data_IF_106867947324
#
_entry.id   IF_106867947324
#
_cell.length_a   1.000
_cell.length_b   1.000
_cell.length_c   1.000
_cell.angle_alpha   90.00
_cell.angle_beta   90.00
_cell.angle_gamma   90.00
#
_symmetry.space_group_name_H-M   'P 1'
#
loop_
_entity.id
_entity.type
_entity.pdbx_description
1 polymer ?
#
# COMPACT_ATOMS: atom_id res chain seq x y z
N UNK A 1 46.91 11.13 53.28
CA UNK A 1 45.89 10.37 51.91
C UNK A 1 44.79 9.72 51.80
N UNK A 2 43.90 10.27 51.44
CA UNK A 2 42.63 10.22 51.60
C UNK A 2 42.21 9.74 50.15
N UNK A 3 42.08 8.21 49.61
CA UNK A 3 41.68 7.81 48.15
C UNK A 3 39.90 8.31 48.59
N UNK A 4 39.59 9.10 47.60
CA UNK A 4 38.37 9.48 47.28
C UNK A 4 37.79 7.82 46.59
N UNK A 5 36.64 7.77 46.82
CA UNK A 5 35.94 6.62 46.59
C UNK A 5 34.69 7.08 45.22
N UNK A 6 34.97 7.43 44.14
CA UNK A 6 33.71 7.50 43.06
C UNK A 6 32.89 6.33 42.79
N UNK A 7 31.46 6.72 44.19
CA UNK A 7 30.16 6.26 43.53
C UNK A 7 29.99 5.97 42.41
N UNK A 8 30.20 4.85 41.60
CA UNK A 8 29.04 4.66 40.50
C UNK A 8 27.96 4.51 40.98
N UNK A 9 26.89 5.36 40.36
CA UNK A 9 25.60 5.11 40.53
C UNK A 9 25.19 4.21 39.15
N UNK A 10 24.61 3.28 39.61
CA UNK A 10 23.95 1.60 38.90
C UNK A 10 22.80 2.74 38.67
N UNK A 11 22.48 3.27 37.35
CA UNK A 11 21.26 3.94 37.25
C UNK A 11 21.04 2.04 35.93
N UNK A 12 19.70 1.50 37.04
CA UNK A 12 19.13 0.48 36.68
C UNK A 12 18.67 1.03 35.08
N UNK A 13 19.59 0.05 33.99
CA UNK A 13 19.08 0.19 32.56
C UNK A 13 17.87 0.01 32.97
N UNK A 14 16.81 0.41 32.50
CA UNK A 14 15.19 0.04 32.09
C UNK A 14 15.38 -0.60 30.83
N UNK A 15 15.81 -2.03 30.60
CA UNK A 15 15.49 -2.64 29.34
C UNK A 15 13.85 -2.08 28.66
N UNK A 16 15.11 -1.61 27.21
CA UNK A 16 13.77 -0.79 26.56
C UNK A 16 13.40 -2.10 25.69
N UNK A 17 12.50 -2.86 25.87
CA UNK A 17 11.74 -3.56 24.81
C UNK A 17 11.47 -3.13 23.30
N UNK A 18 11.88 -4.29 22.64
CA UNK A 18 11.90 -3.71 21.79
C UNK A 18 10.34 -5.08 21.18
N UNK A 19 9.98 -4.17 20.47
CA UNK A 19 8.32 -5.65 20.41
C UNK A 19 8.45 -5.27 18.36
N UNK A 20 8.30 -6.58 18.24
CA UNK A 20 8.31 -6.52 16.15
C UNK A 20 6.58 -7.09 16.16
N UNK A 21 6.21 -5.96 15.55
CA UNK A 21 5.27 -5.92 14.77
C UNK A 21 5.05 -6.37 13.61
N UNK A 22 4.35 -7.55 12.94
CA UNK A 22 4.21 -8.16 11.75
C UNK A 22 2.37 -7.44 11.10
N UNK A 23 3.05 -7.31 9.86
CA UNK A 23 1.51 -6.13 9.30
C UNK A 23 1.36 -6.99 7.70
N UNK A 24 0.28 -7.39 7.68
CA UNK A 24 -0.08 -7.72 6.06
C UNK A 24 -0.86 -6.72 5.23
N UNK A 25 -0.48 -6.54 4.46
CA UNK A 25 -1.18 -5.47 3.34
C UNK A 25 -1.47 -6.49 2.49
N UNK A 26 -2.25 -7.60 2.72
CA UNK A 26 -2.94 -8.42 1.80
C UNK A 26 -4.24 -7.72 0.10
N UNK A 27 -3.69 -7.67 -0.49
CA UNK A 27 -4.20 -7.20 -1.64
C UNK A 27 -5.06 -8.36 -2.55
N UNK A 28 -5.90 -7.78 -3.23
CA UNK A 28 -6.98 -8.72 -4.71
C UNK A 28 -7.77 -7.88 -5.25
N UNK A 29 -7.99 -8.26 -6.46
CA UNK A 29 -9.17 -7.52 -7.66
C UNK A 29 -9.95 -8.18 -8.03
N UNK A 30 -11.20 -7.55 -6.77
CA UNK A 30 -12.71 -7.68 -6.99
C UNK A 30 -13.11 -7.13 -8.42
N UNK A 31 -13.95 -7.58 -9.17
CA UNK A 31 -14.67 -7.12 -10.61
C UNK A 31 -12.98 -6.02 -11.37
N UNK A 32 -13.19 -4.77 -11.23
CA UNK A 32 -12.38 -3.95 -11.71
C UNK A 32 -11.95 -3.19 -10.28
N UNK A 33 -11.78 -3.07 -9.50
CA UNK A 33 -11.66 -2.45 -8.45
C UNK A 33 -10.34 -3.61 -7.48
N UNK A 34 -9.40 -2.60 -6.62
CA UNK A 34 -8.41 -3.57 -5.86
C UNK A 34 -8.74 -3.15 -4.44
N UNK A 35 -8.79 -4.04 -3.59
CA UNK A 35 -9.11 -4.29 -2.67
C UNK A 35 -7.85 -4.73 -1.67
N UNK A 36 -8.14 -4.05 -0.21
CA UNK A 36 -7.09 -4.68 0.75
C UNK A 36 -8.03 -5.25 1.57
N UNK A 37 -7.58 -6.30 2.53
CA UNK A 37 -7.83 -7.10 3.31
C UNK A 37 -7.79 -5.95 4.73
N UNK A 38 -8.65 -5.72 5.85
CA UNK A 38 -9.20 -4.96 7.01
C UNK A 38 -9.28 -5.77 7.82
N UNK A 39 -8.95 -5.19 8.96
CA UNK A 39 -9.49 -5.62 9.99
C UNK A 39 -9.76 -4.91 11.21
N UNK A 40 -10.92 -4.69 11.71
CA UNK A 40 -11.44 -4.21 12.72
C UNK A 40 -11.15 -4.72 14.50
N UNK A 41 -10.48 -2.99 14.64
CA UNK A 41 -10.52 -3.32 16.15
C UNK A 41 -11.09 -2.14 16.97
N UNK A 42 -11.81 -1.76 18.15
CA UNK A 42 -12.30 -0.74 18.74
C UNK A 42 -12.83 0.21 17.55
N UNK A 43 -13.61 -0.25 16.88
CA UNK A 43 -14.36 0.01 15.60
C UNK A 43 -13.22 1.06 14.61
N UNK A 44 -11.96 1.04 14.66
CA UNK A 44 -11.01 1.17 13.67
C UNK A 44 -10.66 0.39 12.72
N UNK A 45 -10.39 0.55 11.27
CA UNK A 45 -9.77 -0.36 10.29
C UNK A 45 -8.48 -0.35 10.77
N UNK A 46 -7.86 -1.42 10.29
CA UNK A 46 -6.29 -1.38 9.86
C UNK A 46 -6.22 -3.32 9.29
N UNK A 47 -4.81 -2.88 8.93
CA UNK A 47 -4.24 -4.22 8.52
C UNK A 47 -4.26 -5.71 8.98
N UNK A 48 -4.52 -6.83 8.83
CA UNK A 48 -4.22 -7.84 9.56
C UNK A 48 -2.72 -7.39 10.52
N UNK A 49 -2.88 -7.65 11.68
CA UNK A 49 -1.38 -7.51 12.62
C UNK A 49 -1.13 -7.79 13.81
N UNK A 50 -0.59 -8.07 14.11
CA UNK A 50 0.16 -8.79 15.83
C UNK A 50 1.66 -8.67 16.05
N UNK A 51 1.76 -9.04 17.18
CA UNK A 51 3.17 -9.37 17.68
C UNK A 51 3.87 -10.52 16.87
N UNK A 52 5.05 -10.32 16.82
CA UNK A 52 5.73 -11.83 16.50
C UNK A 52 6.37 -12.52 17.22
N UNK A 53 6.10 -13.56 17.68
CA UNK A 53 6.21 -15.00 18.86
C UNK A 53 7.17 -15.23 18.10
N UNK A 54 8.72 -15.23 18.67
CA UNK A 54 9.91 -16.05 18.10
C UNK A 54 10.00 -17.34 18.56
N UNK A 55 9.20 -17.79 19.93
CA UNK A 55 9.45 -19.13 20.73
C UNK A 55 8.81 -19.80 19.64
N UNK A 56 7.19 -19.39 18.68
CA UNK A 56 6.34 -20.40 18.26
C UNK A 56 6.79 -19.94 16.33
N UNK A 57 7.60 -19.09 16.42
CA UNK A 57 7.23 -19.11 14.35
C UNK A 57 9.11 -18.65 14.15
N UNK A 58 9.79 -19.94 13.39
CA UNK A 58 10.66 -20.02 12.98
C UNK A 58 11.80 -18.58 12.04
N UNK A 59 10.42 -17.96 11.42
CA UNK A 59 10.37 -16.58 10.56
C UNK A 59 9.61 -16.02 10.42
N UNK A 60 9.92 -14.51 10.31
CA UNK A 60 8.89 -13.08 10.80
C UNK A 60 7.66 -14.24 9.36
N UNK A 61 7.90 -14.02 8.23
CA UNK A 61 7.05 -14.86 7.11
C UNK A 61 5.85 -15.83 7.29
N UNK A 62 6.89 -16.76 8.56
CA UNK A 62 5.34 -18.49 9.17
C UNK A 62 4.71 -17.40 9.91
N UNK A 63 5.25 -16.54 10.93
CA UNK A 63 4.10 -15.78 11.89
C UNK A 63 3.27 -14.64 11.33
N UNK A 64 3.54 -14.03 10.46
CA UNK A 64 2.83 -13.50 9.19
C UNK A 64 1.51 -14.15 8.91
N UNK A 65 1.78 -15.22 8.12
CA UNK A 65 0.75 -16.56 7.58
C UNK A 65 -0.02 -16.65 8.59
N UNK A 66 0.48 -17.18 9.85
CA UNK A 66 -0.02 -17.73 11.26
C UNK A 66 -1.32 -16.31 11.55
N UNK A 67 -0.95 -15.83 11.72
CA UNK A 67 -1.79 -14.04 11.84
C UNK A 67 -2.53 -13.60 11.29
N UNK A 68 -2.48 -14.06 10.15
CA UNK A 68 -3.62 -13.60 9.09
C UNK A 68 -4.35 -15.04 8.99
N UNK A 69 -4.33 -16.26 9.02
CA UNK A 69 -4.88 -17.29 8.81
C UNK A 69 -6.13 -17.31 10.33
N UNK A 70 -5.05 -17.00 11.27
CA UNK A 70 -6.01 -16.90 12.69
C UNK A 70 -7.30 -15.26 12.55
N UNK A 71 -6.68 -14.40 11.98
CA UNK A 71 -7.51 -13.14 12.12
C UNK A 71 -8.74 -13.26 11.51
N UNK A 72 -8.32 -14.46 9.87
CA UNK A 72 -9.10 -13.77 8.69
C UNK A 72 -9.48 -15.30 8.06
N UNK A 73 -9.01 -16.20 8.31
CA UNK A 73 -9.46 -17.60 7.80
C UNK A 73 -8.53 -17.57 6.48
N UNK A 74 -7.64 -17.09 5.86
CA UNK A 74 -7.05 -16.78 4.63
C UNK A 74 -6.22 -17.39 4.57
N UNK A 75 -5.62 -18.28 3.38
CA UNK A 75 -4.62 -18.72 3.15
C UNK A 75 -3.64 -18.02 1.96
N UNK A 76 -2.78 -17.45 2.48
CA UNK A 76 -1.62 -16.43 1.65
C UNK A 76 -0.80 -17.38 0.72
N UNK A 77 -1.03 -17.05 -0.51
CA UNK A 77 -0.37 -17.40 -1.87
C UNK A 77 1.45 -16.61 -1.76
N UNK A 78 1.15 -15.82 -2.11
CA UNK A 78 2.10 -14.72 -2.54
C UNK A 78 2.40 -14.03 -1.48
N UNK A 79 3.98 -13.84 -1.07
CA UNK A 79 4.18 -12.99 0.41
C UNK A 79 5.27 -12.51 0.11
N UNK A 80 5.56 -10.98 0.54
CA UNK A 80 6.80 -10.36 0.00
C UNK A 80 7.03 -9.35 1.32
N UNK A 81 8.86 -8.95 1.79
CA UNK A 81 8.53 -8.13 2.66
C UNK A 81 8.43 -6.93 2.38
N UNK A 82 8.29 -6.15 2.63
CA UNK A 82 8.15 -4.25 2.06
C UNK A 82 9.28 -3.87 2.71
N UNK A 83 8.74 -3.24 3.91
CA UNK A 83 9.60 -1.85 4.93
C UNK A 83 9.54 -2.04 6.04
N UNK A 84 10.42 -2.16 6.67
CA UNK A 84 10.28 -1.42 8.60
C UNK A 84 10.36 -0.34 8.92
N UNK A 85 8.92 -0.48 9.77
CA UNK A 85 8.93 0.98 10.30
C UNK A 85 9.02 1.47 11.77
N UNK A 86 9.88 2.19 12.22
CA UNK A 86 10.18 2.08 13.94
C UNK A 86 10.12 3.82 13.90
N UNK A 87 9.12 4.59 13.39
CA UNK A 87 9.35 6.07 14.08
C UNK A 87 8.08 6.01 15.17
N UNK A 88 9.02 6.66 16.02
CA UNK A 88 8.03 7.12 17.20
C UNK A 88 6.68 7.92 17.31
N UNK A 89 6.05 7.63 17.78
CA UNK A 89 4.44 8.06 18.07
C UNK A 89 3.70 7.65 17.08
N UNK A 90 3.96 6.84 15.57
CA UNK A 90 3.02 5.91 14.84
C UNK A 90 2.52 5.02 15.50
N UNK A 91 3.14 4.51 16.48
CA UNK A 91 2.67 2.95 17.17
C UNK A 91 2.22 3.45 18.51
N UNK A 92 1.64 3.87 19.12
CA UNK A 92 1.04 3.94 20.47
C UNK A 92 0.30 3.15 20.87
N UNK A 93 0.16 1.66 21.21
CA UNK A 93 -0.59 0.74 21.87
C UNK A 93 -1.41 1.24 23.05
N UNK A 94 -0.32 1.86 24.11
CA UNK A 94 -1.01 2.82 25.23
C UNK A 94 0.16 3.65 25.57
N UNK A 95 -0.74 4.95 26.25
CA UNK A 95 0.42 5.86 26.97
C UNK A 95 0.48 5.27 27.96
N UNK A 96 2.47 4.85 28.20
CA UNK A 96 2.66 4.50 29.70
C UNK A 96 3.60 3.28 29.11
N UNK A 97 3.14 2.39 28.60
CA UNK A 97 4.00 0.77 27.98
C UNK A 97 5.15 1.36 27.50
N UNK A 98 6.08 1.42 28.26
CA UNK A 98 8.00 1.75 27.53
C UNK A 98 8.54 1.15 26.65
N UNK A 99 7.42 0.19 25.71
CA UNK A 99 7.73 -0.66 24.68
C UNK A 99 7.47 0.15 23.29
N UNK A 100 8.64 0.04 22.57
CA UNK A 100 9.47 0.58 21.65
C UNK A 100 8.38 -0.82 19.94
N UNK A 101 7.94 -0.28 19.80
CA UNK A 101 7.05 -1.28 18.48
C UNK A 101 7.83 -0.88 17.10
N UNK A 102 8.47 -2.07 16.49
CA UNK A 102 8.94 -1.89 15.19
C UNK A 102 8.01 -2.77 14.40
N UNK A 103 7.50 -2.02 13.46
CA UNK A 103 7.01 -2.84 12.42
C UNK A 103 7.39 -2.82 10.94
N UNK A 104 7.37 -4.87 10.92
CA UNK A 104 7.31 -5.30 9.50
C UNK A 104 6.78 -5.44 8.96
N UNK A 105 6.46 -4.74 7.72
CA UNK A 105 5.36 -4.90 6.42
C UNK A 105 5.62 -5.79 5.70
N UNK A 106 4.38 -6.42 5.09
CA UNK A 106 4.38 -7.40 4.26
C UNK A 106 2.76 -7.14 3.11
N UNK A 107 3.64 -7.68 1.95
CA UNK A 107 2.81 -7.52 0.87
C UNK A 107 2.13 -9.07 0.24
N UNK A 108 0.91 -8.94 0.39
CA UNK A 108 0.61 -10.72 0.34
C UNK A 108 -0.59 -10.35 -1.37
N UNK A 109 -0.38 -11.27 -1.92
CA UNK A 109 -1.17 -11.17 -2.93
C UNK A 109 -2.53 -12.62 -2.90
N UNK A 110 -3.38 -12.60 -3.46
CA UNK A 110 -4.41 -13.70 -3.41
C UNK A 110 -5.67 -13.37 -4.32
N UNK A 111 -6.51 -14.61 -4.57
CA UNK A 111 -7.28 -14.95 -5.64
C UNK A 111 -8.51 -15.11 -4.64
N UNK A 112 -8.11 -15.55 -3.41
CA UNK A 112 -9.30 -15.77 -2.71
C UNK A 112 -10.02 -14.65 -1.81
N UNK A 113 -11.34 -14.46 -2.67
CA UNK A 113 -12.19 -13.85 -2.13
C UNK A 113 -13.38 -14.12 -1.11
N UNK A 114 -13.16 -15.18 -0.28
CA UNK A 114 -14.23 -16.28 0.39
C UNK A 114 -14.79 -15.60 1.15
N UNK A 115 -16.27 -14.74 0.97
CA UNK A 115 -17.39 -14.05 1.53
C UNK A 115 -17.13 -15.54 3.02
N UNK A 116 -16.91 -15.18 3.95
CA UNK A 116 -17.57 -15.92 4.87
C UNK A 116 -16.40 -16.62 6.14
N UNK A 117 -14.84 -16.58 5.57
CA UNK A 117 -13.83 -16.92 6.42
C UNK A 117 -13.53 -17.10 7.83
N UNK A 118 -14.73 -15.15 8.50
CA UNK A 118 -14.69 -14.95 9.73
C UNK A 118 -15.23 -13.35 9.60
N UNK A 119 -15.90 -13.16 10.59
CA UNK A 119 -16.53 -12.24 11.51
C UNK A 119 -15.43 -11.19 11.28
N UNK A 120 -14.38 -11.12 11.32
CA UNK A 120 -13.12 -10.10 11.48
C UNK A 120 -12.69 -9.20 10.43
N UNK A 121 -12.72 -10.15 8.96
CA UNK A 121 -11.61 -9.54 7.67
C UNK A 121 -12.51 -8.98 6.77
N UNK A 122 -12.71 -7.81 6.69
CA UNK A 122 -13.34 -7.30 5.33
C UNK A 122 -12.45 -6.77 4.48
N UNK A 123 -12.62 -6.88 3.01
CA UNK A 123 -12.18 -6.70 1.67
C UNK A 123 -12.95 -4.78 1.70
N UNK A 124 -11.93 -4.12 1.67
CA UNK A 124 -12.12 -2.17 1.44
C UNK A 124 -11.69 -2.17 -0.09
N UNK A 125 -12.30 -1.13 -0.97
CA UNK A 125 -11.63 -0.90 -1.90
C UNK A 125 -10.55 0.21 -0.99
N UNK A 126 -8.99 -0.11 -2.01
CA UNK A 126 -7.64 0.57 -1.41
C UNK A 126 -7.88 2.13 -1.60
N UNK A 127 -8.49 2.63 -2.79
CA UNK A 127 -8.71 4.06 -2.85
C UNK A 127 -9.84 4.67 -2.13
N UNK A 128 -10.54 3.87 -1.44
CA UNK A 128 -10.87 4.78 -0.01
C UNK A 128 -10.04 5.15 0.70
N UNK A 129 -9.20 4.60 1.32
CA UNK A 129 -7.92 5.23 1.72
C UNK A 129 -7.29 6.06 1.36
N UNK A 130 -6.67 6.20 -0.89
CA UNK A 130 -5.85 7.16 -1.22
C UNK A 130 -6.91 7.42 -2.14
N UNK A 131 -7.90 8.40 -2.05
CA UNK A 131 -9.20 8.75 -3.21
C UNK A 131 -8.42 9.57 -4.52
N UNK A 132 -7.21 10.46 -4.56
CA UNK A 132 -6.15 10.86 -5.08
C UNK A 132 -5.31 10.09 -5.61
N UNK A 133 -5.18 8.59 -5.53
CA UNK A 133 -4.52 7.60 -6.75
C UNK A 133 -5.69 6.92 -7.93
N UNK A 134 -6.29 7.34 -8.17
CA UNK A 134 -7.15 6.53 -8.99
C UNK A 134 -7.77 7.61 -10.79
N UNK A 135 -6.95 7.51 -11.07
CA UNK A 135 -6.30 8.18 -12.55
C UNK A 135 -7.46 7.68 -13.24
N UNK A 136 -8.29 6.38 -13.18
CA UNK A 136 -9.06 5.86 -14.50
C UNK A 136 -9.84 6.55 -15.07
N UNK A 137 -10.50 7.26 -14.73
CA UNK A 137 -10.98 8.04 -15.31
C UNK A 137 -10.64 9.66 -16.17
N UNK A 138 -10.39 10.05 -14.50
CA UNK A 138 -8.98 11.13 -15.38
C UNK A 138 -8.49 11.64 -13.90
N UNK A 139 -7.48 12.99 -14.27
CA UNK A 139 -7.22 13.47 -12.79
C UNK A 139 -8.08 13.60 -11.64
N UNK A 140 -7.50 13.39 -10.30
CA UNK A 140 -8.72 13.33 -9.62
C UNK A 140 -8.78 14.78 -9.31
N UNK A 141 -10.53 15.36 -9.13
CA UNK A 141 -10.34 16.98 -8.94
C UNK A 141 -9.45 17.74 -7.75
N UNK A 142 -9.78 16.93 -6.69
CA UNK A 142 -9.56 16.99 -5.41
C UNK A 142 -7.86 17.65 -5.40
N UNK A 143 -7.11 16.72 -6.34
CA UNK A 143 -5.69 16.98 -6.41
C UNK A 143 -5.27 18.74 -6.53
N UNK A 144 -6.34 19.51 -7.16
CA UNK A 144 -6.08 21.05 -8.09
C UNK A 144 -6.59 21.66 -6.97
N UNK A 145 -8.39 21.33 -6.62
CA UNK A 145 -9.35 22.08 -5.93
C UNK A 145 -8.69 21.83 -4.42
N UNK A 146 -8.16 20.69 -3.70
CA UNK A 146 -8.06 20.57 -2.58
C UNK A 146 -6.47 20.66 -2.04
N UNK A 147 -6.05 19.36 -2.85
CA UNK A 147 -4.35 18.87 -2.40
C UNK A 147 -3.56 20.05 -2.31
N UNK A 148 -3.46 21.20 -3.49
CA UNK A 148 -2.95 21.87 -3.96
C UNK A 148 -2.08 23.02 -3.42
N UNK A 149 -3.86 24.20 -2.91
CA UNK A 149 -3.53 25.17 -2.15
C UNK A 149 -3.35 24.98 -0.95
N UNK A 150 -3.46 23.59 -0.23
CA UNK A 150 -2.76 23.71 1.24
C UNK A 150 -1.47 23.09 0.83
N UNK A 151 -1.07 22.03 0.38
CA UNK A 151 0.22 21.81 0.20
C UNK A 151 0.94 23.44 -0.08
N UNK A 152 0.83 24.37 -0.71
CA UNK A 152 1.27 25.50 -0.94
C UNK A 152 0.80 26.61 0.07
N UNK A 153 -0.05 26.52 0.77
CA UNK A 153 0.51 27.18 2.23
C UNK A 153 1.38 26.45 3.13
N UNK A 154 1.20 25.07 3.43
CA UNK A 154 2.14 24.44 4.34
C UNK A 154 3.53 24.45 3.70
N UNK A 155 3.97 24.68 2.25
CA UNK A 155 4.96 24.61 1.62
C UNK A 155 5.47 26.18 2.64
N UNK A 156 4.72 27.33 1.79
CA UNK A 156 5.04 28.60 2.37
C UNK A 156 5.22 29.04 3.97
N UNK A 157 4.85 28.21 5.23
CA UNK A 157 5.09 28.04 6.39
C UNK A 157 6.25 28.23 6.67
N UNK A 158 6.93 27.27 5.80
CA UNK A 158 8.12 26.59 6.17
C UNK A 158 9.41 27.12 5.67
N UNK A 159 9.94 28.35 6.85
CA UNK A 159 11.20 28.71 7.38
C UNK A 159 12.18 28.62 6.26
N UNK A 160 12.83 29.14 5.28
CA UNK A 160 13.71 28.41 4.90
C UNK A 160 13.51 26.92 3.96
N UNK A 161 12.60 26.58 4.13
CA UNK A 161 12.01 24.85 3.44
C UNK A 161 11.00 25.58 2.03
N UNK A 162 10.73 26.54 1.85
CA UNK A 162 9.54 26.46 0.92
C UNK A 162 9.81 26.27 -0.52
N UNK A 163 10.98 26.02 -0.71
CA UNK A 163 11.36 25.79 -2.27
C UNK A 163 11.50 24.01 -2.44
N UNK A 164 12.41 23.65 -1.35
CA UNK A 164 12.10 22.19 -1.34
C UNK A 164 11.00 21.46 -0.93
N UNK A 165 10.41 22.17 -0.04
CA UNK A 165 8.82 21.44 0.30
C UNK A 165 7.84 21.64 -1.09
N UNK A 166 7.90 22.68 -1.91
CA UNK A 166 6.71 22.88 -2.96
C UNK A 166 7.43 21.56 -4.24
N UNK A 167 8.93 21.69 -4.15
CA UNK A 167 9.45 21.05 -5.18
C UNK A 167 9.27 19.14 -5.21
N UNK A 168 9.32 18.73 -3.75
CA UNK A 168 8.90 17.89 -3.74
C UNK A 168 7.67 17.17 -3.69
N UNK A 169 6.37 18.28 -3.19
CA UNK A 169 5.01 18.17 -4.22
C UNK A 169 4.68 18.13 -5.20
N UNK A 170 5.49 19.37 -6.32
CA UNK A 170 5.09 18.94 -7.84
C UNK A 170 5.68 17.97 -7.70
N UNK A 171 7.07 17.04 -7.60
CA UNK A 171 7.44 15.97 -8.13
C UNK A 171 6.25 15.37 -7.75
N UNK A 172 6.25 15.00 -6.80
CA UNK A 172 4.56 13.68 -5.82
C UNK A 172 3.31 13.92 -6.53
N UNK A 173 2.54 15.56 -7.25
CA UNK A 173 0.96 15.13 -7.46
C UNK A 173 0.68 16.01 -8.73
N UNK A 174 2.46 15.39 -9.73
CA UNK A 174 2.10 16.07 -11.00
C UNK A 174 1.79 17.66 -11.27
N UNK A 175 2.27 18.69 -10.03
CA UNK A 175 2.09 20.44 -10.75
C UNK A 175 2.87 20.90 -11.70
N UNK A 176 2.67 21.43 -11.95
CA UNK A 176 3.54 22.75 -12.74
C UNK A 176 3.90 21.64 -14.19
N UNK A 177 3.13 21.09 -14.41
CA UNK A 177 3.75 20.29 -15.70
C UNK A 177 4.17 19.10 -15.65
N UNK A 178 5.08 18.95 -14.12
CA UNK A 178 5.47 17.64 -13.71
C UNK A 178 4.61 16.45 -14.25
N UNK A 179 5.31 14.94 -14.70
CA UNK A 179 4.76 13.79 -15.09
C UNK A 179 4.53 13.24 -13.79
N UNK A 180 3.03 12.51 -13.55
CA UNK A 180 2.49 11.67 -13.00
C UNK A 180 3.55 10.25 -12.92
N UNK A 181 3.67 10.07 -11.98
CA UNK A 181 4.61 9.05 -11.24
C UNK A 181 3.71 8.19 -10.35
N UNK A 182 3.23 6.48 -10.78
CA UNK A 182 2.42 6.16 -10.43
C UNK A 182 2.67 5.12 -9.09
N UNK A 183 3.96 5.09 -9.15
CA UNK A 183 4.45 4.68 -8.27
C UNK A 183 4.72 4.82 -6.78
N UNK A 184 4.88 6.50 -6.77
CA UNK A 184 4.76 7.40 -5.57
C UNK A 184 3.77 7.59 -4.81
N UNK A 185 3.11 6.15 -4.37
CA UNK A 185 2.30 6.46 -3.55
C UNK A 185 3.01 6.84 -1.63
N UNK A 186 3.43 5.61 -1.56
CA UNK A 186 4.03 6.22 -0.25
C UNK A 186 4.50 7.51 -0.27
N UNK A 187 5.47 8.46 -1.18
CA UNK A 187 5.78 9.57 -1.09
C UNK A 187 4.65 10.85 -0.93
N UNK A 188 3.80 11.09 -1.97
CA UNK A 188 2.48 11.76 -1.86
C UNK A 188 1.81 11.38 -0.21
N UNK A 189 1.85 10.62 0.22
CA UNK A 189 1.04 9.95 1.82
C UNK A 189 1.65 10.66 2.96
N UNK A 190 3.66 10.90 2.63
CA UNK A 190 4.29 11.42 3.51
C UNK A 190 3.67 12.82 3.24
N UNK A 191 4.17 13.66 2.01
CA UNK A 191 3.67 14.62 2.09
C UNK A 191 2.26 15.47 2.69
N UNK A 192 1.28 14.62 2.14
CA UNK A 192 -0.36 14.94 3.01
C UNK A 192 -0.07 14.73 4.25
N UNK A 193 0.89 13.51 5.24
CA UNK A 193 1.12 13.63 6.62
C UNK A 193 1.61 14.96 6.62
N UNK A 194 2.87 15.13 6.65
CA UNK A 194 3.95 16.17 6.80
C UNK A 194 2.75 17.71 6.81
N UNK A 195 2.02 18.02 5.62
CA UNK A 195 1.26 18.96 6.08
C UNK A 195 -0.29 18.84 6.58
N UNK A 196 -0.36 17.60 7.50
CA UNK A 196 -1.49 17.86 8.53
C UNK A 196 -2.55 17.39 7.34
N UNK A 197 -2.64 17.17 6.35
CA UNK A 197 -4.01 16.81 5.72
C UNK A 197 -4.20 15.39 5.81
N UNK A 198 -4.16 14.56 6.53
CA UNK A 198 -4.60 13.64 6.55
C UNK A 198 -4.93 13.29 8.46
N UNK A 199 -6.03 12.33 8.52
CA UNK A 199 -5.98 12.50 9.85
C UNK A 199 -5.31 11.53 11.12
N UNK A 200 -4.60 10.65 10.42
CA UNK A 200 -3.00 10.21 11.12
C UNK A 200 -2.32 11.11 11.64
N UNK A 201 -1.71 12.52 10.69
CA UNK A 201 -1.05 13.54 11.35
C UNK A 201 -1.76 14.10 12.55
N UNK A 202 -3.19 13.81 12.62
CA UNK A 202 -3.68 14.88 14.02
C UNK A 202 -3.43 13.95 15.15
N UNK A 203 -3.51 12.44 14.73
CA UNK A 203 -3.37 11.50 16.21
C UNK A 203 -2.52 11.73 16.72
N UNK A 204 -1.19 11.66 15.66
CA UNK A 204 0.19 11.02 15.81
C UNK A 204 1.09 12.13 16.50
N UNK A 205 0.47 13.66 15.97
CA UNK A 205 1.59 14.77 16.62
C UNK A 205 0.97 15.34 17.61
N UNK A 206 1.94 15.92 17.91
CA UNK A 206 1.53 17.19 19.38
C UNK A 206 0.94 18.34 19.03
N UNK A 207 1.37 18.23 17.94
CA UNK A 207 1.16 20.04 16.71
C UNK A 207 1.03 19.84 14.97
N UNK A 208 -0.27 20.38 15.00
CA UNK A 208 -0.31 20.07 13.65
C UNK A 208 0.48 21.68 12.98
N UNK A 209 0.85 21.70 11.47
CA UNK A 209 1.23 23.13 10.85
C UNK A 209 -0.29 23.76 10.93
N UNK A 210 0.21 25.46 11.02
CA UNK A 210 -1.33 26.18 10.97
C UNK A 210 -1.91 26.02 9.69
N UNK A 211 -1.71 25.53 8.97
CA UNK A 211 -2.73 25.37 7.61
C UNK A 211 -3.32 24.19 7.89
N UNK A 212 -2.87 23.33 8.86
CA UNK A 212 -3.88 21.77 8.08
C UNK A 212 -5.27 22.46 8.87
N UNK A 213 -6.42 21.66 7.65
CA UNK A 213 -7.53 21.64 7.75
C UNK A 213 -8.18 20.88 9.24
N UNK A 214 -9.65 21.62 9.16
CA UNK A 214 -10.55 20.57 10.15
C UNK A 214 -10.72 19.12 10.32
N UNK A 215 -10.79 18.24 10.99
CA UNK A 215 -11.15 16.82 11.31
C UNK A 215 -11.94 16.13 9.82
N UNK A 216 -13.12 17.04 10.15
CA UNK A 216 -14.60 16.78 8.79
C UNK A 216 -13.86 17.15 7.52
N UNK A 217 -12.77 18.19 7.23
CA UNK A 217 -11.69 18.10 5.89
C UNK A 217 -10.96 17.29 5.73
N UNK A 218 -9.87 16.66 6.95
CA UNK A 218 -9.01 15.69 6.65
C UNK A 218 -10.05 14.72 6.17
N UNK A 219 -11.09 14.60 7.06
CA UNK A 219 -11.65 12.74 6.43
C UNK A 219 -12.30 12.73 4.81
N UNK A 220 -12.10 14.09 3.94
CA UNK A 220 -12.27 14.00 2.91
C UNK A 220 -11.10 13.41 2.11
N UNK A 221 -10.13 13.55 2.60
CA UNK A 221 -8.83 12.81 2.32
C UNK A 221 -8.75 10.90 2.45
N UNK A 222 -9.41 10.68 2.23
CA UNK A 222 -9.92 9.25 2.70
C UNK A 222 -9.81 8.76 3.78
N UNK A 223 -10.28 7.47 4.18
CA UNK A 223 -10.38 7.00 5.58
C UNK A 223 -9.13 6.68 5.98
N UNK A 224 -9.16 6.95 7.17
CA UNK A 224 -8.03 6.46 8.33
C UNK A 224 -8.27 5.10 8.84
N UNK A 225 -6.30 4.79 9.12
CA UNK A 225 -6.48 3.11 9.72
C UNK A 225 -5.17 3.59 10.71
N UNK A 226 -5.71 2.11 11.48
CA UNK A 226 -4.87 2.20 12.91
C UNK A 226 -3.67 2.60 12.79
N UNK A 227 -2.65 2.58 13.54
CA UNK A 227 -1.45 3.21 13.99
C UNK A 227 -0.68 3.38 12.19
N UNK A 228 0.02 3.17 11.68
CA UNK A 228 0.68 3.33 10.35
C UNK A 228 0.64 2.31 9.70
N UNK A 229 -0.61 1.87 9.34
CA UNK A 229 -1.48 0.67 8.43
C UNK A 229 -1.44 1.74 7.39
N UNK A 230 -1.96 2.63 7.31
CA UNK A 230 -2.05 3.76 5.79
C UNK A 230 -0.64 4.11 4.81
N UNK A 231 0.09 4.08 5.79
CA UNK A 231 1.94 4.17 5.84
C UNK A 231 2.01 3.00 4.73
N UNK A 232 1.75 1.72 5.28
CA UNK A 232 2.29 0.52 4.91
C UNK A 232 1.61 -0.08 3.83
N UNK A 233 0.31 0.12 3.78
CA UNK A 233 -0.69 0.22 2.83
C UNK A 233 0.17 0.88 1.19
N UNK A 234 0.14 2.53 1.81
CA UNK A 234 0.67 3.26 0.30
C UNK A 234 2.12 2.48 0.06
N UNK A 235 3.03 2.28 0.91
CA UNK A 235 4.14 1.26 0.58
C UNK A 235 4.22 0.01 -0.47
N UNK A 236 2.83 -0.86 0.12
CA UNK A 236 2.55 -2.24 -0.67
C UNK A 236 1.82 -1.81 -1.71
N UNK A 237 0.99 -0.28 -2.00
CA UNK A 237 0.78 -0.10 -3.37
C UNK A 237 1.88 0.37 -4.16
N UNK A 238 2.58 1.13 -3.84
CA UNK A 238 3.69 2.02 -4.61
C UNK A 238 4.56 0.46 -5.39
N UNK A 239 4.98 -0.54 -4.12
CA UNK A 239 5.85 -1.46 -3.98
C UNK A 239 4.81 -3.09 -5.75
N UNK A 240 3.62 -2.90 -5.43
CA UNK A 240 2.45 -3.68 -6.46
C UNK A 240 2.86 -3.28 -7.82
N UNK A 241 2.69 -1.49 -8.05
CA UNK A 241 2.29 -0.74 -9.02
C UNK A 241 3.69 -0.92 -10.08
N UNK A 242 5.12 -0.72 -9.25
CA UNK A 242 6.31 -0.75 -9.50
C UNK A 242 6.66 -2.63 -10.20
N UNK A 243 6.23 -3.26 -9.68
CA UNK A 243 6.45 -5.04 -9.83
C UNK A 243 5.73 -5.19 -11.10
N UNK A 244 4.09 -4.45 -11.82
CA UNK A 244 3.53 -5.15 -12.44
C UNK A 244 4.59 -4.63 -14.13
N UNK A 245 5.41 -4.01 -13.50
CA UNK A 245 6.43 -3.53 -14.92
C UNK A 245 7.43 -4.39 -15.24
N UNK A 246 8.31 -5.34 -14.41
CA UNK A 246 9.11 -5.97 -14.43
C UNK A 246 8.94 -7.51 -13.72
N UNK A 247 7.32 -8.10 -13.20
CA UNK A 247 7.08 -9.20 -12.71
C UNK A 247 6.06 -9.26 -13.20
N UNK A 248 5.68 -10.79 -13.43
CA UNK A 248 4.25 -11.21 -13.93
C UNK A 248 3.53 -11.35 -12.71
N UNK A 249 3.67 -10.34 -11.48
CA UNK A 249 2.54 -10.45 -10.48
C UNK A 249 1.14 -10.36 -10.34
N UNK A 250 0.99 -9.59 -11.43
CA UNK A 250 -1.19 -9.68 -11.51
C UNK A 250 -1.47 -10.98 -11.90
N UNK A 251 -0.67 -12.00 -12.71
CA UNK A 251 -1.30 -13.16 -11.65
C UNK A 251 -1.71 -13.88 -10.83
N UNK A 252 -1.09 -13.75 -9.43
CA UNK A 252 -1.13 -13.82 -8.14
C UNK A 252 -2.66 -13.33 -7.63
N UNK A 253 -3.45 -12.48 -8.85
CA UNK A 253 -4.66 -12.18 -8.35
C UNK A 253 -5.47 -12.44 -9.41
N UNK A 254 -5.23 -13.08 -10.45
CA UNK A 254 -6.37 -13.20 -11.59
C UNK A 254 -6.62 -14.77 -11.82
N UNK A 255 -7.98 -15.36 -12.14
CA UNK A 255 -8.27 -16.75 -12.41
C UNK A 255 -7.30 -17.20 -13.47
N UNK A 256 -7.22 -18.46 -13.22
CA UNK A 256 -5.80 -19.01 -14.15
C UNK A 256 -6.39 -19.16 -15.45
N UNK A 257 -7.61 -18.77 -15.96
CA UNK A 257 -7.75 -18.72 -17.54
C UNK A 257 -8.66 -17.03 -17.34
N UNK A 258 -8.26 -16.59 -18.38
CA UNK A 258 -8.28 -15.22 -18.35
C UNK A 258 -8.98 -14.61 -20.03
N UNK A 259 -9.80 -13.29 -20.04
CA UNK A 259 -9.60 -12.72 -21.36
C UNK A 259 -8.47 -11.63 -21.32
N UNK A 260 -7.99 -11.56 -22.38
CA UNK A 260 -6.86 -10.28 -22.02
C UNK A 260 -7.95 -8.53 -21.90
N UNK A 261 -8.54 -8.55 -22.05
CA UNK A 261 -9.33 -7.34 -21.59
C UNK A 261 -9.11 -7.62 -19.98
N UNK A 262 -10.08 -8.80 -19.31
CA UNK A 262 -10.05 -9.33 -17.59
C UNK A 262 -8.86 -8.81 -17.20
N UNK A 263 -7.45 -9.35 -17.83
CA UNK A 263 -6.11 -8.82 -17.46
C UNK A 263 -5.66 -7.05 -17.67
N UNK A 264 -6.41 -6.74 -18.70
CA UNK A 264 -5.77 -4.94 -19.15
C UNK A 264 -6.71 -4.26 -17.69
N UNK A 265 -7.86 -5.03 -17.54
CA UNK A 265 -8.56 -4.07 -16.32
C UNK A 265 -7.97 -4.63 -15.32
N UNK A 266 -7.29 -6.13 -14.44
CA UNK A 266 -7.23 -5.78 -13.37
C UNK A 266 -5.32 -5.06 -13.40
N UNK A 267 -5.03 -4.85 -14.12
CA UNK A 267 -3.39 -4.07 -14.26
C UNK A 267 -3.90 -2.62 -13.97
N UNK A 268 -4.57 -2.22 -15.02
CA UNK A 268 -5.43 -0.38 -14.92
C UNK A 268 -6.10 -0.40 -13.14
N UNK A 269 -6.65 -1.33 -12.55
CA UNK A 269 -7.11 -1.09 -11.48
C UNK A 269 -6.07 -1.30 -10.31
N UNK A 270 -5.07 -2.34 -10.65
CA UNK A 270 -3.91 -1.83 -9.34
C UNK A 270 -2.95 -0.41 -10.12
N UNK A 271 -2.74 -0.25 -10.94
CA UNK A 271 -1.95 0.92 -11.70
C UNK A 271 -2.55 2.36 -11.27
N UNK A 272 -3.99 2.09 -11.34
CA UNK A 272 -4.65 3.78 -10.89
C UNK A 272 -4.70 4.26 -12.18
N UNK A 273 -4.32 3.47 -13.58
CA UNK A 273 -4.56 4.80 -14.47
C UNK A 273 -5.08 3.68 -15.99
N UNK A 274 -5.70 4.65 -16.72
CA UNK A 274 -6.24 3.51 -17.89
C UNK A 274 -5.38 3.64 -19.27
N UNK A 275 -5.24 2.10 -19.63
CA UNK A 275 -4.10 1.89 -20.95
C UNK A 275 -5.05 1.40 -22.40
N UNK A 276 -4.18 1.92 -22.84
CA UNK A 276 -4.88 2.30 -24.54
C UNK A 276 -4.63 0.42 -25.20
N UNK A 277 -5.56 0.24 -25.30
CA UNK A 277 -6.28 -1.17 -25.38
C UNK A 277 -5.20 -2.02 -26.44
N UNK A 278 -4.61 -1.34 -27.62
CA UNK A 278 -3.93 -1.71 -28.53
C UNK A 278 -2.14 -2.05 -28.03
N UNK A 279 -1.92 -1.06 -27.57
CA UNK A 279 -0.43 -1.47 -27.05
C UNK A 279 -0.58 -1.70 -25.77
N UNK A 280 -1.92 -2.23 -24.95
CA UNK A 280 -1.02 -3.60 -23.99
C UNK A 280 -1.54 -4.67 -24.47
N UNK A 281 -2.16 -4.79 -25.60
CA UNK A 281 -2.59 -6.40 -26.22
C UNK A 281 -1.12 -6.87 -26.89
N UNK A 282 -0.54 -5.37 -27.60
CA UNK A 282 0.92 -5.97 -28.86
C UNK A 282 1.76 -6.12 -27.26
N UNK A 283 2.11 -5.62 -26.44
CA UNK A 283 3.04 -5.58 -25.08
C UNK A 283 2.81 -7.48 -24.49
N UNK A 284 1.51 -7.80 -24.19
CA UNK A 284 1.46 -8.84 -23.62
C UNK A 284 1.70 -10.12 -24.43
N UNK A 285 1.22 -9.84 -25.91
CA UNK A 285 1.41 -10.97 -26.92
C UNK A 285 3.13 -10.81 -27.19
N UNK A 286 3.79 -9.87 -27.49
CA UNK A 286 4.89 -9.94 -27.90
C UNK A 286 5.93 -10.00 -26.30
N UNK A 287 5.37 -10.15 -25.06
CA UNK A 287 5.86 -10.07 -24.01
C UNK A 287 6.28 -12.04 -24.13
N UNK A 288 5.16 -12.70 -24.83
CA UNK A 288 5.13 -14.01 -24.38
C UNK A 288 4.43 -14.28 -22.69
N UNK A 289 4.04 -13.51 -22.34
CA UNK A 289 3.66 -13.62 -21.13
C UNK A 289 2.35 -14.76 -20.53
N UNK A 290 1.44 -14.81 -21.98
CA UNK A 290 0.10 -15.29 -22.32
C UNK A 290 0.24 -16.37 -23.48
N UNK A 291 -0.44 -17.59 -22.80
CA UNK A 291 -1.02 -18.65 -23.93
C UNK A 291 -1.99 -18.99 -24.24
N UNK A 292 -2.35 -19.61 -25.40
CA UNK A 292 -3.98 -19.36 -25.70
C UNK A 292 -4.31 -21.03 -25.19
N UNK A 293 -5.59 -21.23 -24.56
CA UNK A 293 -6.02 -22.24 -24.20
C UNK A 293 -6.91 -22.49 -25.54
N UNK A 294 -7.09 -22.25 -26.11
CA UNK A 294 -8.36 -22.88 -27.55
C UNK A 294 -9.84 -22.69 -27.28
N UNK A 295 -9.92 -22.29 -26.04
CA UNK A 295 -11.20 -21.77 -24.97
C UNK A 295 -11.82 -20.52 -25.63
N UNK A 296 -13.09 -20.03 -25.24
CA UNK A 296 -13.52 -18.95 -25.94
C UNK A 296 -14.67 -18.50 -24.20
N UNK A 297 -14.75 -17.25 -23.49
CA UNK A 297 -15.56 -17.21 -22.64
C UNK A 297 -16.69 -16.77 -23.09
N UNK A 298 -17.67 -16.51 -22.50
CA UNK A 298 -18.98 -15.95 -22.49
C UNK A 298 -19.83 -14.66 -21.89
N UNK A 299 -18.79 -14.73 -20.90
CA UNK A 299 -19.05 -14.70 -19.32
C UNK A 299 -19.30 -12.91 -19.37
N UNK A 300 -18.84 -12.44 -20.14
CA UNK A 300 -19.31 -10.96 -20.20
C UNK A 300 -20.37 -10.79 -21.00
N UNK A 301 -21.63 -11.17 -21.04
CA UNK A 301 -22.61 -10.91 -22.09
C UNK A 301 -22.66 -10.40 -23.98
N UNK A 302 -21.20 -10.55 -24.27
CA UNK A 302 -20.90 -9.87 -25.91
C UNK A 302 -20.37 -11.25 -26.56
N UNK A 303 -19.81 -10.47 -27.79
CA UNK A 303 -19.46 -11.57 -28.63
C UNK A 303 -18.50 -12.19 -27.84
N UNK A 304 -18.38 -13.94 -28.01
CA UNK A 304 -17.26 -14.36 -27.19
C UNK A 304 -15.65 -13.90 -27.53
N UNK A 305 -15.12 -14.01 -26.31
CA UNK A 305 -13.43 -13.83 -26.33
C UNK A 305 -12.50 -14.87 -26.34
N UNK A 306 -11.95 -14.99 -26.49
CA UNK A 306 -10.80 -15.39 -26.43
C UNK A 306 -9.68 -15.61 -24.90
N UNK A 307 -9.66 -17.32 -24.58
CA UNK A 307 -9.61 -17.38 -23.38
C UNK A 307 -7.70 -17.56 -23.34
N UNK A 308 -6.80 -17.41 -22.33
CA UNK A 308 -5.41 -17.48 -22.14
C UNK A 308 -5.21 -17.77 -20.89
N UNK A 309 -4.06 -17.94 -20.63
CA UNK A 309 -3.37 -18.52 -19.36
C UNK A 309 -2.13 -17.85 -19.11
N UNK A 310 -1.60 -17.75 -18.27
CA UNK A 310 -0.11 -17.25 -18.01
C UNK A 310 0.80 -18.57 -18.31
N UNK A 311 1.96 -18.26 -18.98
CA UNK A 311 2.77 -19.07 -20.09
C UNK A 311 3.97 -19.08 -18.59
N UNK A 312 4.06 -19.97 -17.82
CA UNK A 312 5.30 -20.22 -16.74
C UNK A 312 6.23 -19.96 -17.20
N UNK A 313 6.76 -20.60 -18.48
CA UNK A 313 7.99 -20.88 -18.94
C UNK A 313 9.06 -19.59 -19.07
N UNK A 314 8.17 -18.32 -19.51
CA UNK A 314 8.13 -17.22 -19.48
C UNK A 314 9.48 -16.28 -18.31
N UNK A 315 9.10 -17.24 -17.27
CA UNK A 315 10.02 -17.25 -15.47
C UNK A 315 11.35 -17.65 -16.03
N UNK A 316 11.89 -18.89 -16.89
CA UNK A 316 13.02 -19.17 -16.39
C UNK A 316 14.01 -18.70 -18.15
N UNK A 317 12.82 -17.98 -19.20
CA UNK A 317 13.63 -17.43 -20.35
C UNK A 317 13.88 -16.01 -20.42
N UNK A 318 12.97 -15.28 -19.39
CA UNK A 318 13.40 -13.99 -18.83
C UNK A 318 13.55 -13.53 -17.75
N UNK A 319 14.70 -12.44 -17.35
CA UNK A 319 14.97 -12.34 -16.13
C UNK A 319 14.06 -11.04 -15.87
N UNK A 320 13.47 -10.28 -16.19
CA UNK A 320 12.27 -9.40 -16.12
C UNK A 320 10.49 -9.76 -17.09
N UNK A 321 9.65 -10.60 -16.88
CA UNK A 321 9.00 -10.84 -17.32
C UNK A 321 7.34 -9.79 -16.67
N UNK A 322 7.17 -8.52 -16.74
CA UNK A 322 6.78 -7.89 -16.50
C UNK A 322 5.65 -7.15 -17.90
N UNK A 323 4.61 -6.70 -17.19
CA UNK A 323 3.75 -6.02 -18.40
C UNK A 323 4.72 -4.38 -18.14
N UNK A 324 5.34 -4.53 -18.83
CA UNK A 324 6.01 -2.55 -19.50
C UNK A 324 4.56 -1.55 -19.55
N UNK A 325 4.16 -1.03 -18.41
CA UNK A 325 2.71 -0.08 -18.62
C UNK A 325 3.67 1.69 -18.86
N UNK A 326 3.30 1.93 -19.63
CA UNK A 326 3.28 3.71 -19.17
C UNK A 326 2.35 3.84 -19.50
N UNK A 327 2.33 5.59 -18.77
CA UNK A 327 0.68 5.46 -18.23
C UNK A 327 0.92 6.77 -19.05
N UNK A 328 -0.55 7.08 -20.03
CA UNK A 328 -0.74 7.80 -21.02
C UNK A 328 -0.22 9.77 -20.32
N UNK A 329 1.08 9.86 -20.77
CA UNK A 329 1.52 11.21 -20.79
C UNK A 329 0.29 12.14 -21.54
#
# INVERSE_FOLDING_TARGET
MKAARAGLRSSAAREDTVIIGLNACVVTVIGETPHVLTVKRDSVEGLPFGSFAPQEHRTLQLGLRELVREQTQLKLGYVEQLYTFGDRGRHVLEPGEGHRVVSVGYLALTRDTAEGASAAGHWRNWYDFFPWEDWRGARPAMIDAMIRPRVEAWAEAGAGERETRWDRAALCFAFDGMQWDEEKVLERYEVMYEAGLVLEARRDRRSLPASAPSASEQARFGDAMQFDHRRILATGMGRLRGKLKYRPIVFEVMEPTFTLLEMQRTVEAISGVRLHKQNFRRLVESGGLVERTGRQSTKAGGRPAEQFRFRREVLRERPAPGVKVRARG
#
